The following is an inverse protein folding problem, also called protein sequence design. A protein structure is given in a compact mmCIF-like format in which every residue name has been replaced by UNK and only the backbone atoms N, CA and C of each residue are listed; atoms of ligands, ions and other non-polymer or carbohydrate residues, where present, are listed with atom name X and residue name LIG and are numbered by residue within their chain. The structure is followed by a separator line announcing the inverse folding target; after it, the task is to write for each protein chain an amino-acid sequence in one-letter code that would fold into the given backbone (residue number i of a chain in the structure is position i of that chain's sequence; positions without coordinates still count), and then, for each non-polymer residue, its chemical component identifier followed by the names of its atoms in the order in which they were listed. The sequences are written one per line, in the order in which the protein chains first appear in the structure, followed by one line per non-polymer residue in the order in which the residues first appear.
data_IF_026189198042
#
_entry.id   IF_026189198042
#
_cell.length_a   1.000
_cell.length_b   1.000
_cell.length_c   1.000
_cell.angle_alpha   90.00
_cell.angle_beta   90.00
_cell.angle_gamma   90.00
#
_symmetry.space_group_name_H-M   'P 1'
#
loop_
_entity.id
_entity.type
_entity.pdbx_description
1 polymer ?
#
# COMPACT_ATOMS: atom_id res chain seq x y z
N UNK A 1 26.61 0.51 15.61
CA UNK A 1 26.19 1.93 14.53
C UNK A 1 25.40 0.64 13.49
N UNK A 2 24.23 0.49 13.93
CA UNK A 2 23.85 -0.10 12.97
C UNK A 2 23.30 0.58 11.49
N UNK A 3 23.32 -0.05 10.30
CA UNK A 3 22.87 0.80 8.91
C UNK A 3 20.77 0.44 9.46
N UNK A 4 20.45 1.85 9.64
CA UNK A 4 19.34 2.16 9.22
C UNK A 4 19.06 2.09 7.92
N UNK A 5 20.02 1.11 6.71
CA UNK A 5 19.60 1.43 5.66
C UNK A 5 18.92 -0.10 4.58
N UNK A 6 17.38 -0.46 5.08
CA UNK A 6 17.17 -1.60 4.00
C UNK A 6 17.12 -0.98 2.41
N UNK A 7 17.61 -0.23 2.60
CA UNK A 7 17.87 0.49 0.76
C UNK A 7 17.39 -0.89 -0.44
N UNK A 8 15.92 -0.81 -0.21
CA UNK A 8 15.26 -1.55 -1.34
C UNK A 8 16.08 -1.52 -2.58
N UNK A 9 16.28 0.18 -2.59
CA UNK A 9 16.63 0.64 -4.65
C UNK A 9 18.45 0.10 -4.43
N UNK A 10 18.94 -0.54 -3.70
CA UNK A 10 20.71 -0.31 -4.08
C UNK A 10 20.99 -0.86 -5.06
N UNK A 11 20.64 -2.22 -5.44
CA UNK A 11 20.51 -2.64 -6.89
C UNK A 11 19.48 -2.97 -7.32
N UNK A 12 18.93 -1.75 -7.60
CA UNK A 12 17.87 -1.44 -8.71
C UNK A 12 18.61 -1.16 -9.77
N UNK A 13 18.64 -2.11 -10.82
CA UNK A 13 18.81 -2.13 -12.48
C UNK A 13 17.77 -0.86 -13.28
N UNK A 14 18.31 -0.45 -14.42
CA UNK A 14 17.02 0.63 -15.43
C UNK A 14 15.81 -0.49 -15.78
N UNK A 15 15.97 -1.83 -16.18
CA UNK A 15 14.96 -2.74 -16.44
C UNK A 15 13.88 -2.62 -15.01
N UNK A 16 14.64 -2.69 -14.19
CA UNK A 16 13.84 -3.40 -12.68
C UNK A 16 12.60 -1.32 -12.85
N UNK A 17 13.42 -0.60 -12.87
CA UNK A 17 12.73 0.54 -12.74
C UNK A 17 11.66 0.57 -14.07
N UNK A 18 12.28 0.33 -14.77
CA UNK A 18 10.97 -0.09 -16.27
C UNK A 18 10.01 -0.69 -16.16
N UNK A 19 10.34 -1.94 -15.74
CA UNK A 19 9.13 -2.82 -15.03
C UNK A 19 8.56 -2.08 -14.28
N UNK A 20 9.00 -1.97 -13.08
CA UNK A 20 7.91 -1.48 -11.87
C UNK A 20 7.20 -0.43 -12.71
N UNK A 21 7.61 0.67 -13.46
CA UNK A 21 6.97 2.15 -13.76
C UNK A 21 5.67 1.28 -14.44
N UNK A 22 6.02 0.50 -15.52
CA UNK A 22 4.84 0.12 -16.57
C UNK A 22 3.73 -1.26 -16.16
N UNK A 23 4.42 -1.67 -14.91
CA UNK A 23 3.51 -2.38 -13.98
C UNK A 23 2.22 -1.54 -13.07
N UNK A 24 3.04 -0.48 -12.53
CA UNK A 24 2.28 0.40 -11.73
C UNK A 24 1.13 1.53 -12.65
N UNK A 25 1.78 2.01 -14.11
CA UNK A 25 1.37 2.96 -14.64
C UNK A 25 -0.32 1.71 -15.46
N UNK A 26 0.08 0.25 -16.02
CA UNK A 26 -1.07 -0.73 -16.42
C UNK A 26 -2.24 -0.81 -15.41
N UNK A 27 -1.52 -0.61 -14.24
CA UNK A 27 -2.58 -0.45 -12.85
C UNK A 27 -3.00 0.88 -12.36
N UNK A 28 -3.12 1.54 -13.57
CA UNK A 28 -3.90 2.85 -12.82
C UNK A 28 -3.15 3.80 -12.41
N UNK A 29 -1.95 3.40 -11.64
CA UNK A 29 -0.71 4.36 -10.72
C UNK A 29 -0.19 5.53 -11.42
N UNK A 30 -0.26 7.06 -10.89
CA UNK A 30 0.01 7.82 -12.05
C UNK A 30 1.61 8.10 -11.60
N UNK A 31 1.67 7.50 -10.16
CA UNK A 31 3.20 7.89 -10.14
C UNK A 31 3.73 7.12 -8.89
N UNK A 32 5.16 8.00 -8.83
CA UNK A 32 5.56 7.14 -7.15
C UNK A 32 6.49 8.30 -6.25
N UNK A 33 5.58 7.90 -5.19
CA UNK A 33 6.49 8.77 -4.13
C UNK A 33 8.49 8.18 -3.63
N UNK A 34 9.15 8.82 -3.82
CA UNK A 34 10.42 7.95 -4.01
C UNK A 34 10.65 7.91 -2.46
N UNK A 35 10.88 7.48 -1.24
CA UNK A 35 11.37 7.41 0.22
C UNK A 35 13.23 7.20 -0.11
N UNK A 36 13.56 8.37 0.29
CA UNK A 36 14.50 8.35 0.30
C UNK A 36 15.41 8.65 2.01
N UNK A 37 16.62 8.31 2.01
CA UNK A 37 17.35 8.38 3.27
C UNK A 37 18.68 9.07 3.45
N UNK A 38 18.56 10.03 3.79
CA UNK A 38 20.12 10.77 4.18
C UNK A 38 21.36 10.21 4.13
N UNK A 39 21.84 9.09 4.65
CA UNK A 39 22.91 8.08 5.09
C UNK A 39 23.31 7.28 3.95
N UNK A 40 21.91 7.18 2.90
CA UNK A 40 21.99 5.91 2.04
C UNK A 40 22.64 6.68 0.83
N UNK A 41 24.13 6.24 0.67
CA UNK A 41 25.55 6.61 -0.28
C UNK A 41 24.43 6.25 -1.99
N UNK A 42 24.04 5.23 -2.22
CA UNK A 42 23.17 4.94 -3.81
C UNK A 42 22.22 5.82 -4.14
N UNK A 43 21.72 6.98 -3.06
CA UNK A 43 20.30 7.33 -3.31
C UNK A 43 20.69 8.60 -4.60
N UNK A 44 21.47 9.12 -4.91
CA UNK A 44 21.68 10.33 -5.97
C UNK A 44 21.11 8.83 -7.44
N UNK A 45 21.89 8.37 -7.40
CA UNK A 45 22.60 6.92 -8.49
C UNK A 45 20.81 6.14 -8.69
N UNK A 46 20.43 6.15 -7.75
CA UNK A 46 18.83 5.25 -8.12
C UNK A 46 17.93 6.25 -8.23
N UNK A 47 17.38 7.47 -7.69
CA UNK A 47 16.49 8.74 -8.02
C UNK A 47 16.60 8.80 -9.99
N UNK A 48 18.24 9.04 -10.37
CA UNK A 48 18.52 8.94 -11.43
C UNK A 48 17.96 8.00 -12.79
N UNK A 49 18.43 6.63 -12.16
CA UNK A 49 17.78 5.38 -12.54
C UNK A 49 15.97 5.45 -12.75
N UNK A 50 15.12 6.15 -11.82
CA UNK A 50 13.81 6.13 -11.47
C UNK A 50 13.40 7.63 -12.42
N UNK A 51 14.27 8.66 -12.50
CA UNK A 51 13.76 9.84 -13.63
C UNK A 51 13.68 9.14 -14.71
N UNK A 52 14.93 8.77 -15.15
CA UNK A 52 15.42 8.08 -16.68
C UNK A 52 14.26 7.00 -16.90
N UNK A 53 13.96 5.96 -16.45
CA UNK A 53 13.17 5.59 -16.93
C UNK A 53 11.59 5.64 -16.59
N UNK A 54 10.99 6.89 -15.45
CA UNK A 54 10.04 7.46 -16.19
C UNK A 54 9.66 8.40 -17.09
N UNK A 55 10.72 9.10 -17.77
CA UNK A 55 10.96 9.47 -18.59
C UNK A 55 10.75 8.96 -20.01
N UNK A 56 9.93 7.78 -20.28
CA UNK A 56 9.79 6.54 -20.95
C UNK A 56 8.01 6.87 -20.97
N UNK A 57 7.78 7.88 -19.76
CA UNK A 57 5.95 6.96 -20.14
C UNK A 57 5.69 8.65 -20.21
N UNK A 58 4.56 9.06 -20.53
CA UNK A 58 4.25 10.31 -20.68
C UNK A 58 3.31 10.84 -19.52
N UNK A 59 3.01 10.07 -18.95
CA UNK A 59 2.01 10.41 -17.47
C UNK A 59 2.71 10.25 -16.03
N UNK A 60 3.51 9.60 -16.16
CA UNK A 60 4.12 8.59 -14.84
C UNK A 60 4.64 9.80 -14.28
N UNK A 61 4.75 10.07 -13.08
CA UNK A 61 5.33 10.82 -12.65
C UNK A 61 6.01 10.63 -11.15
N UNK A 62 6.92 11.39 -10.47
CA UNK A 62 7.86 11.11 -9.46
C UNK A 62 7.55 11.89 -8.58
N UNK A 63 7.82 12.27 -7.45
CA UNK A 63 7.97 13.16 -6.36
C UNK A 63 9.43 12.49 -5.19
N UNK A 64 9.80 13.56 -4.39
CA UNK A 64 10.81 13.11 -3.15
C UNK A 64 10.44 13.06 -1.94
N UNK A 65 10.60 12.08 -1.18
CA UNK A 65 9.87 11.70 0.20
C UNK A 65 10.80 11.64 0.79
N UNK A 66 11.13 12.61 1.66
CA UNK A 66 12.27 12.39 2.42
C UNK A 66 12.49 11.81 3.90
N UNK A 67 12.56 10.70 4.32
CA UNK A 67 12.68 9.50 5.47
C UNK A 67 13.49 10.19 6.45
N UNK A 68 12.97 10.67 7.41
CA UNK A 68 13.73 11.09 8.88
C UNK A 68 13.82 9.90 9.30
N UNK A 69 13.29 8.86 9.94
CA UNK A 69 13.67 8.06 10.75
C UNK A 69 14.65 6.74 10.19
N UNK A 70 15.03 7.18 8.52
CA UNK A 70 16.01 6.13 7.61
C UNK A 70 17.40 6.74 8.55
N UNK A 71 18.39 5.94 8.15
CA UNK A 71 19.63 6.41 8.43
C UNK A 71 20.59 7.32 7.96
N UNK A 72 21.40 8.22 8.84
CA UNK A 72 21.47 9.28 8.72
C UNK A 72 20.67 10.57 9.09
N UNK A 73 20.91 11.95 8.87
CA UNK A 73 20.25 13.16 9.17
C UNK A 73 19.98 14.25 8.00
N UNK A 74 19.26 14.97 7.61
CA UNK A 74 18.23 15.71 6.76
C UNK A 74 18.86 16.81 7.32
N UNK A 75 19.06 17.67 6.41
CA UNK A 75 19.65 19.46 7.10
C UNK A 75 19.40 20.26 5.52
N UNK A 76 18.97 21.38 5.60
CA UNK A 76 18.65 22.16 5.05
C UNK A 76 19.10 22.19 3.69
N UNK A 77 20.75 22.11 3.58
CA UNK A 77 21.15 22.28 2.52
C UNK A 77 21.46 20.88 1.23
N UNK A 78 21.14 19.99 2.19
CA UNK A 78 20.87 18.69 1.41
C UNK A 78 19.56 18.25 0.90
N UNK A 79 18.74 18.45 1.71
CA UNK A 79 17.24 18.71 1.17
C UNK A 79 17.25 19.43 -0.16
N UNK A 80 17.57 21.29 -0.16
CA UNK A 80 17.57 22.02 -0.62
C UNK A 80 18.51 21.71 -2.01
N UNK A 81 19.65 21.00 -1.95
CA UNK A 81 20.44 20.46 -3.03
C UNK A 81 19.49 19.46 -4.08
N UNK A 82 19.11 18.52 -2.99
CA UNK A 82 18.69 17.43 -3.90
C UNK A 82 17.23 17.74 -4.84
N UNK A 83 16.45 18.30 -4.32
CA UNK A 83 15.28 19.38 -5.06
C UNK A 83 15.40 20.14 -5.69
N UNK A 84 16.58 20.82 -5.85
CA UNK A 84 16.98 21.52 -7.33
C UNK A 84 17.37 20.76 -8.25
N UNK A 85 18.47 19.80 -7.44
CA UNK A 85 18.78 18.54 -8.32
C UNK A 85 17.68 17.85 -9.65
N UNK A 86 15.92 17.47 -8.99
CA UNK A 86 15.25 17.14 -9.35
C UNK A 86 14.05 17.75 -10.03
N UNK A 87 13.85 18.71 -9.33
CA UNK A 87 13.16 19.98 -9.89
C UNK A 87 12.33 19.75 -11.29
N UNK A 88 13.07 19.90 -11.96
CA UNK A 88 13.14 20.23 -13.33
C UNK A 88 13.25 19.12 -14.21
N UNK A 89 12.99 17.88 -13.70
CA UNK A 89 13.03 16.71 -14.46
C UNK A 89 11.57 16.26 -15.08
N UNK A 90 11.52 15.96 -15.91
CA UNK A 90 10.33 15.99 -16.98
C UNK A 90 9.19 15.17 -16.41
N UNK A 91 9.38 14.43 -15.47
CA UNK A 91 8.25 12.79 -14.82
C UNK A 91 8.38 14.09 -13.29
N UNK A 92 9.35 14.85 -12.83
CA UNK A 92 9.01 15.57 -11.44
C UNK A 92 7.44 16.10 -11.22
N UNK A 93 6.57 15.43 -10.30
CA UNK A 93 5.15 15.75 -10.12
C UNK A 93 5.16 17.35 -9.38
N UNK A 94 4.73 18.20 -10.01
CA UNK A 94 4.19 19.77 -9.69
C UNK A 94 3.04 19.71 -9.63
N UNK A 95 2.44 20.68 -8.30
CA UNK A 95 1.33 21.20 -8.22
C UNK A 95 1.80 22.78 -7.73
N UNK A 96 1.02 23.42 -8.67
CA UNK A 96 0.86 25.15 -8.64
C UNK A 96 2.41 25.62 -9.68
N UNK A 97 2.79 24.37 -10.46
CA UNK A 97 4.18 24.77 -10.95
C UNK A 97 5.58 24.43 -10.21
N UNK A 98 5.05 24.03 -8.89
CA UNK A 98 6.11 23.53 -8.24
C UNK A 98 6.11 22.37 -7.58
N UNK A 99 7.57 21.75 -7.85
CA UNK A 99 7.87 20.50 -7.35
C UNK A 99 7.50 19.85 -5.94
N UNK A 100 6.54 18.82 -5.82
CA UNK A 100 6.32 18.33 -4.80
C UNK A 100 6.74 17.55 -4.40
N UNK A 101 7.42 17.72 -3.13
CA UNK A 101 7.73 17.26 -1.87
C UNK A 101 7.29 16.53 -0.56
N UNK A 102 7.94 15.30 -0.24
CA UNK A 102 7.14 14.98 1.12
C UNK A 102 8.31 14.82 2.02
N UNK A 103 7.84 13.83 3.10
CA UNK A 103 8.73 13.48 4.25
C UNK A 103 7.90 12.15 4.83
N UNK A 104 8.72 11.44 5.24
CA UNK A 104 8.42 10.06 6.20
C UNK A 104 8.77 10.50 7.88
N UNK A 105 7.85 11.52 8.60
CA UNK A 105 7.95 11.65 9.62
C UNK A 105 8.98 12.88 9.81
N UNK A 106 9.16 13.46 10.75
CA UNK A 106 10.67 14.54 10.84
C UNK A 106 10.04 16.10 11.06
N UNK A 107 9.17 15.76 12.19
CA UNK A 107 7.95 17.03 12.44
C UNK A 107 9.59 17.73 13.73
N UNK A 108 10.23 17.70 14.04
CA UNK A 108 11.58 18.40 14.83
C UNK A 108 12.24 19.61 13.70
N UNK A 109 12.36 18.98 11.81
CA UNK A 109 12.51 19.67 11.28
C UNK A 109 11.57 20.84 10.56
N UNK A 110 10.16 20.87 11.28
CA UNK A 110 8.80 21.22 10.61
C UNK A 110 9.37 22.71 10.48
N UNK A 111 9.98 23.38 11.32
CA UNK A 111 10.42 25.08 11.23
C UNK A 111 11.55 25.58 9.95
N UNK A 112 12.38 24.73 9.92
CA UNK A 112 13.82 24.79 9.43
C UNK A 112 13.07 24.43 7.34
N UNK A 113 11.66 24.05 7.34
CA UNK A 113 11.05 23.73 5.81
C UNK A 113 11.31 25.16 4.87
N UNK A 114 11.12 26.41 5.98
CA UNK A 114 11.03 27.89 5.59
C UNK A 114 12.23 28.21 4.90
N UNK A 115 13.35 27.95 5.41
CA UNK A 115 14.85 27.77 4.55
C UNK A 115 14.61 26.78 3.49
N UNK A 116 14.48 25.90 3.87
CA UNK A 116 14.43 24.85 2.10
C UNK A 116 13.81 25.62 0.93
N UNK A 117 12.62 26.00 1.53
CA UNK A 117 11.73 27.20 0.47
C UNK A 117 12.37 28.12 0.14
N UNK A 118 13.23 29.08 0.28
CA UNK A 118 14.26 30.21 0.32
C UNK A 118 15.47 29.25 -1.07
N UNK A 119 16.30 27.84 -0.45
CA UNK A 119 16.95 28.02 -1.24
C UNK A 119 16.62 27.12 -2.55
N UNK A 120 15.28 26.38 -2.87
CA UNK A 120 14.98 26.55 -4.02
C UNK A 120 14.49 26.86 -4.87
N UNK A 121 15.07 27.12 -6.05
CA UNK A 121 14.35 27.95 -7.13
C UNK A 121 13.52 27.57 -7.77
N UNK A 122 12.09 28.71 -7.15
CA UNK A 122 10.78 28.50 -7.34
C UNK A 122 9.74 27.85 -6.59
N UNK A 123 10.31 27.77 -5.33
CA UNK A 123 10.03 27.72 -4.03
C UNK A 123 9.61 25.88 -4.30
N UNK A 124 8.36 24.91 -3.56
CA UNK A 124 8.40 23.93 -3.35
C UNK A 124 6.92 23.77 -2.93
N UNK A 125 5.76 22.87 -3.30
CA UNK A 125 4.96 21.86 -2.68
C UNK A 125 5.16 20.74 -1.47
N UNK A 126 4.84 21.76 -0.30
CA UNK A 126 5.39 20.68 1.00
C UNK A 126 3.96 20.15 1.22
N UNK A 127 3.79 19.27 1.23
CA UNK A 127 2.88 17.87 1.56
C UNK A 127 3.61 16.22 2.68
N UNK A 128 3.98 17.22 3.95
CA UNK A 128 4.85 16.03 4.81
C UNK A 128 4.10 14.71 5.65
N UNK A 129 4.39 13.75 5.78
CA UNK A 129 3.59 13.10 6.80
C UNK A 129 4.11 13.45 7.89
N UNK A 130 3.40 14.17 9.06
CA UNK A 130 3.66 14.10 10.06
C UNK A 130 2.84 13.63 11.33
N UNK A 131 2.13 12.14 10.40
CA UNK A 131 0.99 11.57 11.50
C UNK A 131 1.36 11.51 13.28
N UNK A 132 2.51 11.12 13.54
CA UNK A 132 3.35 11.68 14.72
C UNK A 132 2.70 12.50 15.67
N UNK A 133 2.03 14.04 14.86
CA UNK A 133 1.53 15.06 15.53
C UNK A 133 0.61 15.26 15.70
N UNK A 134 -0.44 14.57 14.47
CA UNK A 134 -1.90 14.65 14.51
C UNK A 134 -2.95 15.94 14.15
N UNK A 135 -3.90 15.55 13.65
CA UNK A 135 -4.48 16.77 13.05
C UNK A 135 -4.47 18.06 14.39
N UNK A 136 -4.61 18.08 15.17
CA UNK A 136 -4.13 19.26 16.17
C UNK A 136 -3.25 19.65 16.29
N UNK A 137 -1.81 19.05 16.14
CA UNK A 137 -0.56 19.62 15.69
C UNK A 137 -0.36 19.72 14.66
N UNK A 138 -0.82 19.77 13.61
CA UNK A 138 -0.47 20.38 11.97
C UNK A 138 -1.39 21.46 11.84
N UNK A 139 -2.22 21.46 12.54
CA UNK A 139 -2.68 23.19 12.92
C UNK A 139 -2.04 24.27 13.43
N UNK A 140 -1.00 24.26 14.36
CA UNK A 140 -0.01 24.90 14.53
C UNK A 140 1.41 24.87 13.39
N UNK A 141 1.50 24.48 12.25
CA UNK A 141 2.66 24.12 11.23
C UNK A 141 1.94 24.81 10.07
N UNK A 142 0.78 24.92 10.12
CA UNK A 142 0.24 25.20 8.86
C UNK A 142 0.74 26.57 7.85
N UNK A 143 1.80 27.38 8.36
CA UNK A 143 2.62 28.36 7.81
C UNK A 143 3.84 27.67 6.98
N UNK A 144 3.90 26.35 7.54
CA UNK A 144 5.16 25.80 6.81
C UNK A 144 4.89 24.81 5.46
N UNK A 145 3.57 24.00 5.66
CA UNK A 145 2.94 23.37 4.76
C UNK A 145 2.24 23.57 3.72
N UNK A 146 1.93 22.89 2.75
CA UNK A 146 1.10 23.32 1.35
C UNK A 146 -0.34 21.95 1.53
N UNK A 147 0.05 21.13 2.25
CA UNK A 147 -0.73 19.91 2.20
C UNK A 147 -0.12 19.14 3.48
N UNK A 148 -1.02 17.99 4.07
CA UNK A 148 -0.12 17.02 4.86
C UNK A 148 -1.03 15.62 4.28
N UNK A 149 0.24 14.59 4.30
CA UNK A 149 0.00 13.45 4.17
C UNK A 149 0.08 12.83 5.48
N UNK A 150 -1.12 11.60 5.41
CA UNK A 150 -1.61 11.24 6.73
C UNK A 150 -1.03 9.39 6.77
N UNK A 151 -0.13 8.96 6.98
CA UNK A 151 0.39 7.13 7.15
C UNK A 151 -0.75 6.76 8.00
N UNK A 152 -1.56 7.09 8.79
CA UNK A 152 -2.73 6.25 9.36
C UNK A 152 -3.61 5.34 7.91
N UNK A 153 -3.34 4.16 7.51
CA UNK A 153 -3.77 3.40 6.97
C UNK A 153 -4.29 2.15 7.32
N UNK A 154 -4.35 1.90 8.34
CA UNK A 154 -4.62 0.62 9.01
C UNK A 154 -5.42 1.19 10.40
N UNK A 155 -6.42 -0.22 10.84
CA UNK A 155 -6.80 0.23 12.22
C UNK A 155 -5.99 0.59 13.53
N UNK A 156 -6.43 1.21 14.54
CA UNK A 156 -5.58 1.19 15.85
C UNK A 156 -5.34 -0.35 16.37
N UNK A 157 -4.78 -0.83 17.68
CA UNK A 157 -4.56 -2.19 17.88
C UNK A 157 -5.95 -2.02 18.74
N UNK A 158 -6.30 -3.47 18.59
CA UNK A 158 -7.35 -4.10 18.84
C UNK A 158 -8.62 -3.65 18.46
N UNK A 159 -8.71 -3.23 16.72
CA UNK A 159 -9.95 -2.70 16.25
C UNK A 159 -9.78 -3.45 14.65
N UNK A 160 -10.71 -4.21 14.58
CA UNK A 160 -10.91 -5.06 13.38
C UNK A 160 -11.07 -4.05 11.94
N UNK A 161 -11.40 -2.76 12.09
CA UNK A 161 -11.80 -1.82 10.79
C UNK A 161 -11.21 -0.24 10.70
N UNK A 162 -10.78 0.12 9.76
CA UNK A 162 -10.38 1.41 9.68
C UNK A 162 -11.33 2.28 9.42
N UNK A 163 -11.59 3.61 10.12
CA UNK A 163 -12.42 4.47 9.62
C UNK A 163 -12.00 6.14 9.36
N UNK A 164 -12.96 6.36 8.89
CA UNK A 164 -12.74 7.81 8.02
C UNK A 164 -12.45 8.89 9.38
N UNK A 165 -12.26 8.95 10.64
CA UNK A 165 -12.27 10.19 11.63
C UNK A 165 -11.36 10.86 11.58
N UNK A 166 -9.44 10.06 11.60
CA UNK A 166 -8.49 10.55 11.42
C UNK A 166 -8.45 11.78 9.90
N UNK A 167 -8.84 10.86 8.73
CA UNK A 167 -8.52 11.69 7.40
C UNK A 167 -9.52 12.72 7.62
N UNK A 168 -10.82 13.01 8.22
CA UNK A 168 -11.64 13.86 8.38
C UNK A 168 -11.27 15.21 9.37
N UNK A 169 -10.44 14.42 10.01
CA UNK A 169 -9.78 15.46 10.85
C UNK A 169 -8.77 16.31 10.78
N UNK A 170 -7.68 16.12 9.62
CA UNK A 170 -6.84 16.60 8.77
C UNK A 170 -7.06 17.38 8.00
N UNK A 171 -8.49 17.13 7.14
CA UNK A 171 -9.32 18.09 6.62
C UNK A 171 -9.79 19.04 7.27
N UNK A 172 -10.03 18.74 7.91
CA UNK A 172 -10.83 20.15 9.12
C UNK A 172 -9.47 20.86 9.65
N UNK A 173 -8.41 20.32 9.99
CA UNK A 173 -7.45 20.86 10.39
C UNK A 173 -6.64 21.87 8.83
N UNK A 174 -6.52 21.28 8.14
CA UNK A 174 -5.75 21.76 6.84
C UNK A 174 -7.03 23.01 6.28
N UNK A 175 -8.30 23.05 6.44
CA UNK A 175 -9.33 23.66 5.38
C UNK A 175 -8.70 23.92 4.16
N UNK A 176 -8.55 24.57 3.46
CA UNK A 176 -8.07 24.87 1.89
C UNK A 176 -7.01 23.98 1.72
N UNK A 177 -5.65 23.84 2.40
CA UNK A 177 -4.72 23.31 2.02
C UNK A 177 -4.56 21.41 1.81
N UNK A 178 -4.01 21.31 0.76
CA UNK A 178 -4.26 19.18 0.24
C UNK A 178 -4.11 18.36 1.58
N UNK A 179 -4.86 17.14 1.00
CA UNK A 179 -4.82 16.30 1.79
C UNK A 179 -4.74 15.08 1.00
N UNK A 180 -3.36 14.59 1.49
CA UNK A 180 -3.17 13.20 1.24
C UNK A 180 -3.59 12.19 1.71
N UNK A 181 -4.29 11.21 1.12
CA UNK A 181 -4.89 10.11 2.35
C UNK A 181 -4.28 9.31 1.73
N UNK A 182 -3.57 7.89 2.64
CA UNK A 182 -3.16 6.84 2.50
C UNK A 182 -4.07 6.25 2.63
N UNK A 183 -3.90 4.92 1.52
CA UNK A 183 -4.39 3.50 0.94
C UNK A 183 -3.38 2.09 1.28
N UNK A 184 -3.63 1.31 2.25
CA UNK A 184 -2.94 0.18 2.17
C UNK A 184 -3.59 -1.63 2.01
N UNK A 185 -3.50 -2.21 1.53
CA UNK A 185 -4.25 -3.50 1.49
C UNK A 185 -3.64 -4.41 2.87
N UNK A 186 -3.26 -3.88 3.34
CA UNK A 186 -2.36 -5.31 4.30
C UNK A 186 -1.43 -4.76 5.44
N UNK A 187 -1.23 -5.12 6.74
CA UNK A 187 -0.01 -4.75 7.34
C UNK A 187 0.23 -6.45 7.98
N UNK A 188 1.48 -7.13 8.10
CA UNK A 188 2.24 -7.68 9.04
C UNK A 188 3.57 -7.15 9.14
N UNK A 189 4.49 -7.46 10.38
CA UNK A 189 5.71 -6.88 10.12
C UNK A 189 5.98 -8.30 11.65
N UNK A 190 7.01 -8.63 11.32
CA UNK A 190 8.17 -9.56 12.63
C UNK A 190 9.44 -9.16 11.94
N UNK A 191 10.12 -8.40 12.15
CA UNK A 191 11.37 -8.01 12.47
C UNK A 191 12.36 -7.90 14.06
N UNK A 192 12.70 -8.71 14.31
CA UNK A 192 13.31 -9.12 15.85
C UNK A 192 14.46 -7.73 15.83
N UNK A 193 15.39 -7.35 14.77
CA UNK A 193 16.08 -6.11 15.17
C UNK A 193 15.56 -5.17 14.83
N UNK A 194 14.43 -4.61 15.01
CA UNK A 194 13.83 -3.60 14.69
C UNK A 194 12.83 -3.46 16.04
N UNK A 195 12.67 -4.61 16.50
CA UNK A 195 11.84 -5.40 17.64
C UNK A 195 9.83 -4.56 17.32
N UNK A 196 10.24 -5.01 15.81
CA UNK A 196 8.76 -5.24 15.38
C UNK A 196 8.07 -6.41 15.08
N UNK A 197 6.79 -6.61 15.76
CA UNK A 197 6.41 -7.92 15.85
C UNK A 197 4.48 -7.52 15.99
N UNK A 198 3.71 -7.13 14.67
CA UNK A 198 2.47 -6.65 15.04
C UNK A 198 1.63 -6.92 13.78
N UNK A 199 0.44 -7.48 13.54
CA UNK A 199 -0.44 -7.23 12.44
C UNK A 199 -1.61 -6.58 12.58
N UNK A 200 -1.84 -5.44 11.46
CA UNK A 200 -3.33 -4.76 11.90
C UNK A 200 -4.34 -5.30 10.94
N UNK A 201 -5.44 -5.60 11.17
CA UNK A 201 -6.94 -5.64 10.58
C UNK A 201 -6.83 -5.90 9.46
N UNK A 202 -6.73 -6.85 8.52
CA UNK A 202 -6.73 -6.27 6.84
C UNK A 202 -7.49 -6.76 6.07
N UNK A 203 -8.38 -8.01 6.76
CA UNK A 203 -9.36 -8.53 5.89
C UNK A 203 -10.76 -7.94 4.83
N UNK A 204 -10.63 -6.64 5.03
CA UNK A 204 -11.73 -5.74 4.82
C UNK A 204 -10.61 -4.38 3.89
N UNK A 205 -9.71 -4.24 4.85
CA UNK A 205 -9.05 -2.94 4.66
C UNK A 205 -8.80 -2.47 3.11
N UNK A 206 -8.12 -3.40 2.38
CA UNK A 206 -8.55 -2.41 0.77
C UNK A 206 -9.64 -2.43 -0.06
N UNK A 207 -10.84 -2.91 0.53
CA UNK A 207 -12.06 -2.22 0.18
C UNK A 207 -12.51 -0.77 0.87
N UNK A 208 -12.18 -1.45 2.04
CA UNK A 208 -12.82 0.02 3.14
C UNK A 208 -12.33 0.80 3.28
N UNK A 209 -10.76 1.45 2.84
CA UNK A 209 -10.11 2.47 2.24
C UNK A 209 -10.38 3.32 1.58
N UNK A 210 -10.24 2.23 0.06
CA UNK A 210 -11.06 2.80 -1.06
C UNK A 210 -12.47 3.41 -1.08
N UNK A 211 -13.19 2.56 -0.52
CA UNK A 211 -14.26 3.13 -0.55
C UNK A 211 -14.61 4.81 0.21
N UNK A 212 -14.08 4.78 1.84
CA UNK A 212 -13.44 5.80 2.01
C UNK A 212 -13.21 7.13 1.32
N UNK A 213 -11.49 6.68 0.24
CA UNK A 213 -11.11 7.26 -0.35
C UNK A 213 -12.35 8.27 -1.30
N UNK A 214 -13.45 7.20 -1.83
CA UNK A 214 -14.62 8.31 -2.34
C UNK A 214 -15.26 9.01 -1.84
N UNK A 215 -15.94 8.84 -0.38
CA UNK A 215 -16.46 9.51 0.56
C UNK A 215 -15.89 10.85 1.50
N UNK A 216 -14.23 10.54 1.68
CA UNK A 216 -14.24 11.67 1.96
C UNK A 216 -13.34 12.48 0.76
N UNK A 217 -12.90 12.53 -0.10
CA UNK A 217 -12.79 13.02 -1.59
C UNK A 217 -11.42 13.63 -0.97
N UNK A 218 -10.21 13.47 -0.69
CA UNK A 218 -9.28 13.45 -0.77
C UNK A 218 -7.98 14.46 -1.66
N UNK A 219 -7.78 15.30 -1.87
CA UNK A 219 -6.61 16.13 -2.92
C UNK A 219 -5.87 14.98 -3.79
N UNK A 220 -5.21 14.14 -3.02
CA UNK A 220 -4.23 12.93 -3.44
C UNK A 220 -4.51 11.57 -2.70
N UNK A 221 -4.24 10.50 -3.22
CA UNK A 221 -3.86 9.28 -2.62
C UNK A 221 -2.88 8.76 -2.51
N UNK A 222 -2.02 7.99 -1.77
CA UNK A 222 -0.94 7.31 -2.09
C UNK A 222 -0.99 6.10 -1.39
N UNK A 223 -0.90 5.29 -2.23
CA UNK A 223 -0.90 4.03 -1.69
C UNK A 223 0.27 3.15 -1.31
N UNK A 224 0.36 2.79 0.44
CA UNK A 224 1.48 2.48 0.81
C UNK A 224 1.22 0.84 1.24
N UNK A 225 1.98 0.47 0.17
CA UNK A 225 3.25 0.66 -0.60
C UNK A 225 3.42 -0.04 -2.00
N UNK A 226 4.71 0.58 -2.90
CA UNK A 226 4.90 -0.14 -3.87
C UNK A 226 5.63 -1.58 -3.27
N UNK A 227 6.53 -1.09 -2.66
CA UNK A 227 7.46 -2.60 -2.11
C UNK A 227 8.42 -2.59 -1.02
N UNK A 228 7.38 -2.14 0.00
CA UNK A 228 7.95 -2.46 1.71
C UNK A 228 7.49 -4.28 1.75
N UNK A 229 8.41 -4.88 1.54
CA UNK A 229 8.34 -6.12 2.02
C UNK A 229 8.39 -6.33 3.05
N UNK A 230 8.74 -5.81 3.90
CA UNK A 230 9.12 -6.25 5.09
C UNK A 230 7.93 -5.83 6.39
N UNK A 231 7.28 -5.05 5.91
CA UNK A 231 5.89 -4.56 6.49
C UNK A 231 4.79 -5.21 5.68
N UNK A 232 4.92 -6.35 5.03
CA UNK A 232 4.17 -7.01 4.20
C UNK A 232 2.50 -5.93 3.52
N UNK A 233 2.95 -4.62 3.29
CA UNK A 233 2.18 -4.06 2.50
C UNK A 233 2.50 -3.31 1.19
N UNK A 234 3.46 -3.94 0.43
CA UNK A 234 3.56 -3.67 -1.01
C UNK A 234 2.58 -4.69 -1.78
N UNK A 235 2.25 -3.53 -3.34
CA UNK A 235 1.70 -4.35 -4.29
C UNK A 235 2.33 -4.70 -5.45
N UNK A 236 4.03 -4.41 -5.63
CA UNK A 236 4.46 -4.13 -6.32
C UNK A 236 5.28 -5.77 -6.48
N UNK A 237 5.33 -6.48 -7.72
CA UNK A 237 6.26 -7.42 -7.79
C UNK A 237 7.48 -8.15 -6.89
N UNK A 238 7.56 -9.13 -6.25
CA UNK A 238 8.37 -9.23 -5.21
C UNK A 238 9.74 -9.49 -6.10
N UNK A 239 10.92 -8.83 -5.22
CA UNK A 239 12.29 -8.51 -6.22
C UNK A 239 12.81 -9.47 -4.97
N UNK A 240 13.46 -10.48 -5.08
CA UNK A 240 14.65 -11.14 -3.65
C UNK A 240 15.49 -10.45 -3.12
N UNK A 241 15.90 -9.70 -4.38
CA UNK A 241 17.18 -8.92 -3.28
C UNK A 241 16.96 -7.48 -2.61
N UNK A 242 15.68 -7.02 -2.34
CA UNK A 242 15.23 -6.50 -1.70
C UNK A 242 14.36 -6.74 -0.51
N UNK A 243 14.11 -8.38 -0.44
CA UNK A 243 13.19 -9.10 0.76
C UNK A 243 14.75 -8.63 1.64
N UNK A 244 14.57 -8.61 2.71
CA UNK A 244 14.97 -8.84 3.91
C UNK A 244 15.01 -10.06 4.55
N UNK A 245 16.35 -11.11 5.22
CA UNK A 245 16.25 -12.41 5.70
C UNK A 245 15.07 -12.37 6.61
N UNK A 246 14.87 -11.83 7.79
CA UNK A 246 14.08 -11.73 8.02
C UNK A 246 12.29 -11.67 8.10
N UNK A 247 12.18 -11.02 7.06
CA UNK A 247 10.91 -10.75 6.28
C UNK A 247 10.69 -12.00 5.54
N UNK A 248 11.85 -12.77 4.62
CA UNK A 248 11.68 -13.91 3.93
C UNK A 248 10.79 -15.07 4.14
N UNK A 249 10.83 -14.98 5.57
CA UNK A 249 9.64 -16.22 6.28
C UNK A 249 8.14 -15.70 5.67
N UNK A 250 7.81 -14.67 5.63
CA UNK A 250 6.26 -14.52 5.52
C UNK A 250 6.06 -13.27 4.14
N UNK A 251 7.09 -13.60 2.92
CA UNK A 251 6.68 -12.77 1.74
C UNK A 251 7.28 -13.55 0.82
N UNK A 252 8.40 -14.85 0.78
CA UNK A 252 8.94 -16.12 0.04
C UNK A 252 7.30 -16.66 -0.32
N UNK A 253 7.00 -17.01 -1.89
CA UNK A 253 5.88 -17.49 -2.58
C UNK A 253 4.71 -16.73 -1.74
N UNK A 254 4.55 -15.54 -1.33
CA UNK A 254 2.94 -14.64 -1.07
C UNK A 254 2.49 -13.39 -1.83
N UNK A 255 2.72 -13.40 -3.14
CA UNK A 255 2.57 -12.22 -4.20
C UNK A 255 1.10 -11.49 -3.63
N UNK A 256 1.49 -10.14 -3.35
CA UNK A 256 0.38 -9.19 -3.45
C UNK A 256 0.08 -8.52 -4.74
N UNK A 257 0.19 -8.76 -5.80
CA UNK A 257 0.12 -8.62 -7.05
C UNK A 257 -1.63 -8.43 -7.63
N UNK A 258 -2.55 -8.99 -7.33
CA UNK A 258 -3.80 -9.18 -6.80
C UNK A 258 -4.31 -8.21 -6.95
N UNK A 259 -4.04 -7.45 -5.85
CA UNK A 259 -4.23 -6.26 -5.31
C UNK A 259 -4.40 -4.82 -6.17
N UNK A 260 -3.47 -5.47 -7.38
CA UNK A 260 -3.71 -4.11 -8.71
C UNK A 260 -4.66 -4.09 -9.60
N UNK A 261 -5.26 -5.60 -9.53
CA UNK A 261 -6.55 -5.51 -10.32
C UNK A 261 -7.94 -5.15 -10.46
N UNK A 262 -8.23 -4.75 -9.13
CA UNK A 262 -9.00 -3.33 -9.29
C UNK A 262 -8.49 -2.14 -9.09
N UNK A 263 -7.40 -1.68 -8.73
CA UNK A 263 -7.20 -0.06 -9.48
C UNK A 263 -7.62 0.33 -10.20
N UNK A 264 -7.66 0.15 -11.45
CA UNK A 264 -8.01 0.59 -12.40
C UNK A 264 -9.79 1.33 -12.05
N UNK A 265 -10.26 0.35 -11.41
CA UNK A 265 -11.93 0.83 -11.29
C UNK A 265 -11.94 2.01 -10.30
N UNK A 266 -10.89 2.04 -9.01
CA UNK A 266 -11.15 2.74 -8.14
C UNK A 266 -10.62 4.00 -7.65
N UNK A 267 -9.48 4.07 -8.97
CA UNK A 267 -8.48 5.19 -9.19
C UNK A 267 -9.75 6.06 -10.40
N UNK A 268 -10.42 5.16 -11.06
CA UNK A 268 -11.65 5.94 -12.28
C UNK A 268 -12.18 6.52 -11.28
N UNK A 269 -12.77 6.07 -10.49
CA UNK A 269 -13.68 6.20 -9.87
C UNK A 269 -13.61 7.96 -8.89
N UNK A 270 -12.40 7.47 -8.16
CA UNK A 270 -11.93 9.00 -7.54
C UNK A 270 -11.51 10.22 -8.21
N UNK A 271 -11.33 10.15 -9.36
CA UNK A 271 -10.68 11.05 -10.79
C UNK A 271 -12.13 11.64 -10.94
N UNK A 272 -13.40 10.50 -11.27
CA UNK A 272 -14.71 10.65 -11.10
C UNK A 272 -15.25 11.68 -9.94
N UNK A 273 -15.27 11.45 -9.33
CA UNK A 273 -15.95 11.92 -7.86
C UNK A 273 -16.81 11.14 -7.61
N UNK A 274 -16.98 9.48 -8.02
CA UNK A 274 -18.07 9.47 -8.04
C UNK A 274 -18.04 7.74 -8.12
N UNK A 275 -18.64 6.63 -7.75
CA UNK A 275 -18.43 5.23 -7.55
C UNK A 275 -19.84 5.14 -8.01
N UNK A 276 -20.46 5.85 -9.26
CA UNK A 276 -21.58 4.93 -10.13
C UNK A 276 -21.24 5.59 -11.24
N UNK A 277 -19.90 4.49 -11.65
CA UNK A 277 -19.76 4.37 -13.34
C UNK A 277 -19.32 3.71 -14.12
N UNK A 278 -19.63 3.17 -15.15
CA UNK A 278 -19.48 2.47 -16.11
C UNK A 278 -17.87 1.49 -15.59
N UNK A 279 -17.56 0.40 -15.68
CA UNK A 279 -16.13 -0.30 -15.31
C UNK A 279 -15.32 -0.13 -16.67
N UNK A 280 -14.09 0.65 -16.51
CA UNK A 280 -12.83 1.23 -17.24
C UNK A 280 -13.25 -0.32 -18.44
N UNK A 281 -12.67 0.23 -19.29
CA UNK A 281 -12.63 -0.70 -20.97
C UNK A 281 -11.26 -1.70 -20.54
N UNK A 282 -10.40 -1.20 -19.98
CA UNK A 282 -9.00 -2.01 -19.86
C UNK A 282 -9.40 -2.90 -18.55
N UNK A 283 -10.95 -3.30 -17.73
CA UNK A 283 -11.02 -4.02 -17.16
C UNK A 283 -11.74 -5.08 -17.87
N UNK A 284 -12.28 -5.09 -19.04
CA UNK A 284 -13.20 -6.16 -19.99
C UNK A 284 -14.12 -6.04 -19.16
N UNK A 285 -14.86 -7.49 -19.40
CA UNK A 285 -16.22 -8.07 -18.82
C UNK A 285 -16.10 -7.94 -17.21
N UNK A 286 -15.12 -8.03 -16.27
CA UNK A 286 -14.80 -8.10 -15.04
C UNK A 286 -13.81 -8.71 -13.90
N UNK A 287 -13.44 -7.97 -12.78
CA UNK A 287 -12.35 -8.67 -12.16
C UNK A 287 -13.26 -8.65 -10.88
N UNK A 288 -11.91 -10.03 -10.82
CA UNK A 288 -11.99 -10.47 -9.15
C UNK A 288 -10.92 -10.65 -8.62
N UNK A 289 -10.78 -9.91 -6.93
CA UNK A 289 -9.34 -10.52 -6.57
C UNK A 289 -9.76 -10.89 -5.20
N UNK A 290 -9.09 -11.98 -4.68
CA UNK A 290 -8.96 -12.81 -3.61
C UNK A 290 -8.11 -12.55 -2.78
N UNK A 291 -8.24 -12.54 -1.58
CA UNK A 291 -7.01 -12.81 -0.16
C UNK A 291 -7.32 -13.22 0.95
N UNK A 292 -6.46 -14.30 1.36
CA UNK A 292 -6.66 -15.57 2.34
C UNK A 292 -5.26 -15.52 3.52
N UNK A 293 -5.52 -16.01 4.47
CA UNK A 293 -4.30 -16.54 4.96
C UNK A 293 -3.98 -18.16 4.37
N UNK A 294 -3.06 -18.06 4.07
CA UNK A 294 -3.10 -20.28 3.52
C UNK A 294 -2.99 -20.89 4.78
N UNK A 295 -3.15 -20.49 5.98
CA UNK A 295 -3.00 -21.35 7.76
C UNK A 295 -4.44 -20.96 8.19
N UNK A 296 -5.26 -21.56 8.88
CA UNK A 296 -6.33 -21.06 10.15
C UNK A 296 -5.57 -20.49 11.31
N UNK A 297 -5.89 -19.54 11.61
CA UNK A 297 -5.62 -18.65 12.51
C UNK A 297 -5.44 -19.58 13.70
N UNK A 298 -6.13 -20.39 14.33
CA UNK A 298 -6.15 -21.17 15.81
C UNK A 298 -5.67 -22.75 15.01
N UNK A 299 -4.48 -22.52 14.27
CA UNK A 299 -4.21 -24.26 14.09
C UNK A 299 -3.09 -24.48 14.97
N UNK A 300 -3.32 -26.24 15.77
CA UNK A 300 -3.04 -26.29 16.87
C UNK A 300 -1.58 -26.60 16.57
N UNK A 301 -0.60 -26.48 17.74
CA UNK A 301 0.72 -27.02 17.64
C UNK A 301 1.18 -26.13 16.85
N UNK A 302 1.10 -24.80 16.69
CA UNK A 302 1.91 -23.91 16.25
C UNK A 302 1.70 -22.60 16.81
N UNK A 303 2.66 -21.97 16.80
CA UNK A 303 2.83 -20.54 17.66
C UNK A 303 2.09 -19.36 16.30
N UNK A 304 1.56 -18.10 17.16
CA UNK A 304 1.50 -16.93 16.43
C UNK A 304 3.05 -15.80 16.20
N UNK A 305 3.69 -16.31 16.83
CA UNK A 305 5.26 -15.94 17.38
C UNK A 305 5.09 -14.58 18.03
N UNK A 306 3.82 -14.76 18.91
CA UNK A 306 4.30 -13.22 19.72
C UNK A 306 3.56 -11.98 19.20
N UNK A 307 3.16 -12.53 18.27
CA UNK A 307 2.78 -11.58 17.20
C UNK A 307 1.41 -10.39 18.06
N UNK A 308 1.49 -9.07 18.17
CA UNK A 308 0.86 -8.20 18.58
C UNK A 308 -0.63 -7.62 17.50
N UNK A 309 -2.06 -7.57 17.88
CA UNK A 309 -2.90 -7.28 17.07
C UNK A 309 -2.45 -5.84 17.63
N UNK A 310 -2.33 -5.28 16.08
CA UNK A 310 -1.80 -3.49 15.86
C UNK A 310 -0.53 -3.15 16.72
N UNK A 311 0.06 -2.65 16.45
CA UNK A 311 1.13 -1.84 17.13
C UNK A 311 0.99 -0.71 18.21
N UNK A 312 1.40 -1.41 19.26
CA UNK A 312 1.53 -1.05 20.56
C UNK A 312 0.22 -1.85 21.54
N UNK A 313 -0.04 -2.61 21.22
CA UNK A 313 -0.97 -3.37 21.53
C UNK A 313 -0.61 -4.52 22.11
N UNK A 314 -1.32 -5.35 22.93
CA UNK A 314 -0.85 -6.01 23.94
C UNK A 314 -1.59 -7.58 23.46
N UNK A 315 -2.53 -7.26 22.90
CA UNK A 315 -3.43 -8.86 22.63
C UNK A 315 -2.91 -9.76 21.55
N UNK A 316 -3.09 -10.98 21.35
CA UNK A 316 -3.00 -11.63 20.45
C UNK A 316 -3.19 -11.03 18.99
N UNK A 317 -2.67 -11.28 17.77
CA UNK A 317 -2.76 -11.02 16.90
C UNK A 317 -3.87 -11.98 16.22
N UNK A 318 -3.97 -13.05 16.25
CA UNK A 318 -4.87 -14.38 16.58
C UNK A 318 -6.50 -13.77 17.02
N UNK A 319 -6.69 -12.71 18.03
CA UNK A 319 -8.17 -12.04 17.97
C UNK A 319 -8.37 -10.99 17.01
N UNK A 320 -7.52 -11.15 16.27
CA UNK A 320 -7.70 -9.93 15.05
C UNK A 320 -8.04 -10.25 13.55
N UNK A 321 -7.73 -11.38 13.91
CA UNK A 321 -7.82 -12.37 12.20
C UNK A 321 -9.32 -13.09 12.02
N UNK A 322 -9.89 -13.45 10.80
CA UNK A 322 -10.74 -14.46 10.48
C UNK A 322 -10.20 -15.21 9.36
N UNK A 323 -10.88 -17.12 9.94
CA UNK A 323 -10.95 -17.36 8.41
C UNK A 323 -11.79 -17.60 7.47
N UNK A 324 -11.30 -16.70 6.54
CA UNK A 324 -11.94 -16.57 5.41
C UNK A 324 -11.42 -16.30 4.21
N UNK A 325 -11.80 -16.49 3.02
CA UNK A 325 -11.81 -16.01 1.79
C UNK A 325 -12.34 -14.38 1.31
N UNK A 326 -11.62 -13.49 1.51
CA UNK A 326 -12.03 -11.98 1.54
C UNK A 326 -11.68 -11.68 -0.24
N UNK A 327 -13.01 -11.13 -1.04
CA UNK A 327 -12.99 -10.76 -2.07
C UNK A 327 -13.79 -9.83 -2.26
N UNK A 328 -12.85 -8.62 -3.38
CA UNK A 328 -13.77 -7.90 -4.31
C UNK A 328 -13.96 -8.36 -5.47
N UNK A 329 -15.14 -7.81 -6.36
CA UNK A 329 -15.25 -8.42 -7.31
C UNK A 329 -16.20 -7.27 -7.97
N UNK A 330 -16.16 -6.94 -9.18
CA UNK A 330 -17.04 -6.23 -10.28
C UNK A 330 -17.08 -7.02 -11.45
N UNK A 331 -18.09 -6.46 -12.12
CA UNK A 331 -18.78 -6.94 -13.32
C UNK A 331 -19.49 -6.09 -14.07
N UNK A 332 -19.67 -6.29 -15.66
CA UNK A 332 -19.82 -5.39 -16.23
C UNK A 332 -21.55 -5.61 -16.71
N UNK A 333 -21.86 -6.82 -16.16
CA UNK A 333 -22.99 -7.56 -16.40
C UNK A 333 -23.26 -8.13 -15.16
N UNK A 334 -24.61 -9.02 -14.72
CA UNK A 334 -25.43 -9.72 -14.09
C UNK A 334 -24.15 -11.24 -14.23
N UNK A 335 -23.90 -12.08 -13.25
CA UNK A 335 -22.67 -13.02 -13.69
C UNK A 335 -22.79 -13.86 -12.29
N UNK A 336 -21.92 -14.88 -12.45
CA UNK A 336 -21.90 -16.17 -10.97
C UNK A 336 -20.10 -16.10 -10.87
N UNK A 337 -19.88 -15.58 -9.45
CA UNK A 337 -18.37 -15.95 -8.73
C UNK A 337 -18.19 -17.35 -8.49
N UNK A 338 -17.82 -18.02 -8.61
CA UNK A 338 -17.16 -19.48 -8.11
C UNK A 338 -16.25 -19.32 -7.43
N UNK A 339 -16.21 -20.05 -6.52
CA UNK A 339 -14.87 -19.82 -5.37
C UNK A 339 -14.58 -21.35 -5.17
N UNK A 340 -13.78 -21.72 -5.62
CA UNK A 340 -13.59 -23.40 -5.03
C UNK A 340 -11.94 -23.10 -3.40
N UNK A 341 -12.00 -24.37 -2.46
CA UNK A 341 -11.37 -24.73 -1.83
C UNK A 341 -11.14 -25.96 -2.11
N UNK A 342 -9.96 -27.17 -2.50
CA UNK A 342 -10.24 -28.33 -2.68
C UNK A 342 -11.37 -28.74 -3.78
N UNK A 343 -12.51 -29.71 -3.35
CA UNK A 343 -13.04 -29.80 -4.09
C UNK A 343 -14.61 -29.51 -4.22
N UNK A 344 -14.73 -28.57 -3.05
CA UNK A 344 -15.88 -27.81 -2.62
C UNK A 344 -15.94 -26.40 -3.20
N UNK A 345 -16.76 -26.42 -3.92
CA UNK A 345 -17.30 -24.84 -4.45
C UNK A 345 -18.46 -24.22 -3.81
N UNK A 346 -18.09 -22.73 -3.70
CA UNK A 346 -19.35 -22.15 -3.54
C UNK A 346 -19.45 -21.08 -4.38
N UNK A 347 -20.85 -20.82 -4.90
CA UNK A 347 -21.84 -19.91 -6.07
C UNK A 347 -22.15 -18.68 -5.74
N UNK A 348 -21.55 -17.60 -6.09
CA UNK A 348 -22.10 -16.16 -5.50
C UNK A 348 -22.83 -15.22 -6.31
N UNK A 349 -23.95 -14.90 -6.70
CA UNK A 349 -24.76 -13.91 -7.76
C UNK A 349 -23.86 -12.86 -7.81
N UNK A 350 -23.14 -12.03 -8.63
CA UNK A 350 -22.84 -10.85 -8.25
C UNK A 350 -23.57 -9.95 -9.37
N UNK A 351 -24.39 -8.71 -8.88
CA UNK A 351 -25.16 -7.90 -9.63
C UNK A 351 -23.96 -6.78 -10.56
N UNK A 352 -24.56 -6.06 -12.15
CA UNK A 352 -23.47 -5.17 -12.04
C UNK A 352 -23.59 -4.30 -11.19
N UNK A 353 -22.87 -3.21 -11.60
CA UNK A 353 -22.50 -2.12 -11.21
C UNK A 353 -21.35 -1.73 -9.70
N UNK A 354 -20.80 -1.37 -9.13
CA UNK A 354 -19.76 -0.92 -8.38
C UNK A 354 -19.49 -2.07 -7.14
N UNK A 355 -17.87 -2.44 -6.94
CA UNK A 355 -17.34 -3.18 -6.60
C UNK A 355 -18.16 -3.84 -5.21
N UNK A 356 -18.06 -5.12 -5.35
CA UNK A 356 -18.67 -5.93 -4.26
C UNK A 356 -17.65 -6.53 -3.42
N UNK A 357 -17.95 -6.05 -1.78
CA UNK A 357 -17.26 -7.10 -1.14
C UNK A 357 -17.43 -8.30 -0.69
N UNK A 358 -17.06 -9.21 -0.76
CA UNK A 358 -17.55 -10.51 -0.62
C UNK A 358 -16.61 -11.50 0.57
N UNK A 359 -17.04 -11.97 1.20
CA UNK A 359 -16.27 -12.84 2.53
C UNK A 359 -17.09 -13.81 2.58
N UNK A 360 -16.33 -15.18 2.33
CA UNK A 360 -16.26 -16.90 2.63
C UNK A 360 -15.96 -17.33 3.67
N UNK A 361 -16.24 -17.98 4.71
CA UNK A 361 -15.65 -18.65 5.84
C UNK A 361 -14.90 -19.64 5.70
N UNK A 362 -13.82 -20.35 5.61
CA UNK A 362 -13.23 -21.43 5.51
C UNK A 362 -14.12 -22.65 5.81
N UNK A 363 -15.12 -22.46 7.04
CA UNK A 363 -16.00 -23.51 7.46
C UNK A 363 -17.07 -23.75 6.61
N UNK A 364 -17.49 -23.04 5.36
CA UNK A 364 -18.75 -23.11 4.58
C UNK A 364 -17.97 -24.27 3.60
N UNK A 365 -16.73 -24.47 3.55
CA UNK A 365 -16.02 -25.55 2.55
C UNK A 365 -16.18 -27.42 3.38
N UNK A 366 -16.78 -26.88 4.58
CA UNK A 366 -16.31 -28.20 5.61
C UNK A 366 -15.20 -28.19 6.48
N UNK A 367 -14.20 -29.67 6.22
CA UNK A 367 -13.19 -29.71 6.42
C UNK A 367 -12.32 -29.23 5.50
N UNK A 368 -12.65 -29.28 4.46
CA UNK A 368 -11.34 -29.62 3.20
C UNK A 368 -10.44 -28.17 3.10
N UNK A 369 -9.67 -28.86 2.91
CA UNK A 369 -8.31 -27.99 2.12
C UNK A 369 -7.51 -28.23 1.18
N UNK A 370 -7.10 -26.84 0.69
CA UNK A 370 -6.55 -27.17 -0.87
C UNK A 370 -5.97 -25.58 -0.94
N UNK A 371 -5.80 -26.13 -2.73
CA UNK A 371 -5.53 -24.76 -3.69
C UNK A 371 -6.89 -23.96 -3.50
N UNK A 372 -7.21 -22.46 -3.51
CA UNK A 372 -8.08 -22.06 -3.60
C UNK A 372 -8.35 -21.16 -4.93
N UNK A 373 -9.53 -21.43 -5.88
CA UNK A 373 -9.30 -20.60 -6.93
C UNK A 373 -10.97 -19.85 -6.98
N UNK A 374 -10.56 -18.66 -7.49
CA UNK A 374 -11.82 -18.51 -8.52
C UNK A 374 -11.84 -18.07 -9.78
N UNK A 375 -13.50 -18.33 -10.15
CA UNK A 375 -14.00 -18.23 -10.69
C UNK A 375 -14.94 -17.11 -11.41
N UNK A 376 -14.57 -16.07 -12.84
CA UNK A 376 -15.94 -15.09 -12.96
C UNK A 376 -16.01 -15.28 -14.15
N UNK A 377 -16.73 -14.85 -15.17
CA UNK A 377 -17.04 -14.81 -16.71
C UNK A 377 -16.05 -15.71 -17.63
N UNK A 378 -15.87 -17.15 -16.91
CA UNK A 378 -15.33 -17.97 -17.75
C UNK A 378 -14.08 -17.93 -17.51
N UNK A 379 -13.42 -17.11 -16.84
CA UNK A 379 -11.52 -17.01 -16.26
C UNK A 379 -11.35 -17.55 -14.80
N UNK A 380 -10.48 -18.27 -14.74
CA UNK A 380 -9.69 -18.74 -13.58
C UNK A 380 -8.15 -18.05 -13.16
N UNK A 381 -8.21 -17.95 -11.44
CA UNK A 381 -7.17 -17.43 -11.34
C UNK A 381 -6.94 -18.45 -10.04
N UNK A 382 -5.69 -19.44 -9.68
CA UNK A 382 -5.49 -20.01 -8.73
C UNK A 382 -4.57 -19.35 -7.78
N UNK A 383 -4.63 -19.29 -6.01
CA UNK A 383 -4.00 -18.58 -5.25
C UNK A 383 -3.16 -20.02 -4.43
N UNK A 384 -2.47 -19.40 -3.53
CA UNK A 384 -1.47 -21.01 -2.60
C UNK A 384 -2.70 -21.83 -2.37
N UNK A 385 -2.59 -22.94 -1.84
CA UNK A 385 -3.28 -23.99 -1.02
C UNK A 385 -3.37 -23.23 0.53
N UNK A 386 -5.06 -23.19 1.07
CA UNK A 386 -4.91 -23.25 1.91
C UNK A 386 -5.02 -24.39 2.97
N UNK A 387 -4.10 -25.31 4.00
CA UNK A 387 -3.51 -26.11 4.65
C UNK A 387 -3.43 -26.04 6.22
N UNK A 388 -3.71 -26.80 6.78
CA UNK A 388 -3.68 -27.70 8.49
C UNK A 388 -2.21 -28.37 8.78
N UNK A 389 -1.30 -27.68 7.72
CA UNK A 389 0.10 -28.17 8.28
C UNK A 389 0.87 -26.59 8.74
N UNK A 390 1.42 -26.58 9.82
CA UNK A 390 2.36 -25.41 10.29
C UNK A 390 3.62 -25.13 9.29
N UNK A 391 3.69 -24.04 9.32
CA UNK A 391 4.33 -23.31 8.11
C UNK A 391 5.96 -23.88 8.63
N UNK A 392 7.02 -24.23 8.00
CA UNK A 392 8.12 -24.44 8.55
C UNK A 392 8.88 -23.69 9.33
N UNK A 393 8.71 -22.74 9.71
CA UNK A 393 8.96 -21.20 10.71
C UNK A 393 8.16 -22.31 12.04
N UNK A 394 7.16 -23.08 12.22
CA UNK A 394 5.69 -23.39 13.26
C UNK A 394 5.46 -22.08 13.53
N UNK A 395 5.24 -20.81 12.84
CA UNK A 395 5.09 -19.83 13.23
C UNK A 395 3.37 -19.48 12.20
N UNK A 396 2.49 -19.39 12.65
CA UNK A 396 1.08 -18.81 11.50
C UNK A 396 1.59 -17.74 12.26
N UNK A 397 2.40 -17.00 11.21
CA UNK A 397 2.44 -15.54 11.02
C UNK A 397 0.65 -15.00 9.92
N UNK A 398 0.64 -13.55 10.24
CA UNK A 398 -0.66 -13.68 9.85
C UNK A 398 -0.03 -13.07 8.08
N UNK A 399 0.10 -14.38 7.36
CA UNK A 399 0.21 -14.54 5.96
C UNK A 399 -0.52 -13.87 4.78
N UNK A 400 -0.66 -13.10 4.20
CA UNK A 400 -1.76 -13.38 3.04
C UNK A 400 -1.23 -13.28 1.53
N UNK A 401 -1.87 -14.25 0.86
CA UNK A 401 -1.57 -13.87 -0.58
C UNK A 401 -2.58 -13.52 -1.44
N UNK A 402 -2.67 -12.50 -2.48
CA UNK A 402 -3.67 -11.79 -3.38
C UNK A 402 -3.36 -12.89 -4.39
N UNK A 403 -4.82 -12.92 -5.26
CA UNK A 403 -4.85 -13.57 -6.62
C UNK A 403 -5.72 -12.76 -6.88
N UNK A 404 -6.12 -12.63 -8.56
CA UNK A 404 -6.49 -11.72 -9.28
C UNK A 404 -6.21 -11.93 -10.60
N UNK A 405 -7.60 -11.92 -11.60
CA UNK A 405 -7.78 -11.50 -12.71
C UNK A 405 -8.72 -10.78 -13.59
N UNK A 406 -8.26 -10.38 -14.79
CA UNK A 406 -9.01 -9.33 -15.48
C UNK A 406 -9.80 -10.32 -16.68
N UNK A 407 -11.13 -10.21 -16.90
CA UNK A 407 -11.40 -10.84 -17.72
C UNK A 407 -11.40 -10.14 -19.53
N UNK A 408 -10.77 -11.31 -19.78
CA UNK A 408 -10.63 -10.56 -21.26
C UNK A 408 -12.03 -10.84 -22.70
N UNK A 409 -12.02 -9.55 -23.16
CA UNK A 409 -12.82 -9.29 -23.87
C UNK A 409 -13.27 -10.59 -25.40
#
# INVERSE_FOLDING_TARGET
MIPKSVGLCINQTAENWLSDISTASASAIDGFALNIGAGDHFTLDALRGAYDAASKFDNFTLFLSFDFNAAGTWNVDSISNLTNTFKDEPAQFKVDGKPLVSTFEGVPFADDWKDVRKKVKGDIFLVPDWTSLGPGGISKKMDNVDGHFSFDAWPSSGRGRVTTKSDEANKRALGDKAYMMSVSPYFYTRIDKLKKNWYSSSDRLWYDRWEQVLDVGPDMVEIITWNDFGESHYIGDIREGQVIDSAKPYVDGLSHEGFRAILPYYVAAYKAGTREMALPEVMGDGVAVAWYRPTPANLTGCSDGGTKWGQGGDVTARAGVTDTINIIAVSRKDTALIISMGDQTRTIELLAGPPHYIQVPFADFGSQRGNVTITMNGETSQGPEITDSCPKSRIVSTRLSSVGFRSLC
#
